data_IF_740439242027
#
_entry.id   IF_740439242027
#
_cell.length_a   1.000
_cell.length_b   1.000
_cell.length_c   1.000
_cell.angle_alpha   90.00
_cell.angle_beta   90.00
_cell.angle_gamma   90.00
#
_symmetry.space_group_name_H-M   'P 1'
#
loop_
_entity.id
_entity.type
_entity.pdbx_description
1 polymer ?
#
# COMPACT_ATOMS: atom_id res chain seq x y z
N UNK A 1 -9.62 19.87 8.78
CA UNK A 1 -8.74 18.86 10.29
C UNK A 1 -9.19 17.63 10.37
N UNK A 2 -8.89 17.28 10.71
CA UNK A 2 -8.77 15.59 11.03
C UNK A 2 -10.22 15.52 11.97
N UNK A 3 -9.77 15.97 13.21
CA UNK A 3 -10.50 16.48 14.64
C UNK A 3 -12.50 16.81 13.81
N UNK A 4 -12.39 18.13 12.98
CA UNK A 4 -13.04 18.17 12.65
C UNK A 4 -14.45 16.96 11.78
N UNK A 5 -13.58 16.52 10.94
CA UNK A 5 -13.59 15.11 9.77
C UNK A 5 -14.55 14.40 10.48
N UNK A 6 -13.75 13.87 11.77
CA UNK A 6 -14.50 13.11 12.54
C UNK A 6 -15.53 13.41 13.05
N UNK A 7 -15.92 14.41 13.85
CA UNK A 7 -17.30 15.49 14.28
C UNK A 7 -18.45 15.22 12.90
N UNK A 8 -17.52 15.83 11.89
CA UNK A 8 -18.64 15.68 10.60
C UNK A 8 -19.24 14.22 10.60
N UNK A 9 -18.32 12.77 10.37
CA UNK A 9 -18.95 11.73 10.74
C UNK A 9 -19.77 11.18 11.20
N UNK A 10 -19.28 11.62 12.57
CA UNK A 10 -20.15 11.18 13.90
C UNK A 10 -21.85 11.69 13.83
N UNK A 11 -21.75 13.04 13.00
CA UNK A 11 -23.06 13.91 13.08
C UNK A 11 -24.04 13.24 11.87
N UNK A 12 -22.84 13.11 10.61
CA UNK A 12 -23.86 12.74 9.53
C UNK A 12 -24.33 10.90 10.16
N UNK A 13 -23.32 10.36 10.69
CA UNK A 13 -23.80 9.23 11.13
C UNK A 13 -25.29 8.50 12.24
N UNK A 14 -25.62 10.48 12.63
CA UNK A 14 -26.34 10.14 13.53
C UNK A 14 -27.84 10.22 12.75
N UNK A 15 -28.12 11.32 11.90
CA UNK A 15 -28.75 11.75 10.76
C UNK A 15 -28.87 10.65 9.83
N UNK A 16 -28.06 9.93 9.17
CA UNK A 16 -28.78 9.06 8.63
C UNK A 16 -27.55 7.67 8.53
N UNK A 17 -27.97 6.93 9.68
CA UNK A 17 -27.24 5.99 10.19
C UNK A 17 -26.82 4.84 8.90
N UNK A 18 -27.59 4.99 7.46
CA UNK A 18 -27.50 4.18 6.53
C UNK A 18 -26.63 4.72 5.49
N UNK A 19 -26.62 5.77 5.47
CA UNK A 19 -25.35 6.19 4.04
C UNK A 19 -24.28 5.15 4.24
N UNK A 20 -24.28 4.77 3.15
CA UNK A 20 -23.00 3.81 3.06
C UNK A 20 -21.21 4.81 2.93
N UNK A 21 -21.61 5.55 1.58
CA UNK A 21 -20.64 6.44 1.33
C UNK A 21 -20.34 6.95 2.66
N UNK A 22 -20.79 7.63 3.58
CA UNK A 22 -20.62 8.37 4.77
C UNK A 22 -19.42 7.47 5.49
N UNK A 23 -20.11 6.17 5.84
CA UNK A 23 -19.48 5.05 6.80
C UNK A 23 -18.66 4.61 6.05
N UNK A 24 -18.19 4.34 4.58
CA UNK A 24 -17.19 4.26 4.02
C UNK A 24 -16.03 5.23 4.26
N UNK A 25 -16.36 6.80 3.67
CA UNK A 25 -14.90 7.42 4.02
C UNK A 25 -14.86 7.39 5.64
N UNK A 26 -15.88 7.77 6.93
CA UNK A 26 -15.28 7.05 8.04
C UNK A 26 -14.44 6.21 8.12
N UNK A 27 -14.93 5.00 7.44
CA UNK A 27 -13.76 3.43 7.94
C UNK A 27 -12.18 3.86 7.34
N UNK A 28 -12.31 4.74 6.44
CA UNK A 28 -11.05 4.80 5.51
C UNK A 28 -10.62 6.16 6.32
N UNK A 29 -10.79 7.05 6.98
CA UNK A 29 -10.36 8.07 8.04
C UNK A 29 -9.93 7.68 9.48
N UNK A 30 -10.87 6.29 9.78
CA UNK A 30 -10.49 5.54 10.83
C UNK A 30 -9.16 5.05 10.30
N UNK A 31 -8.95 4.10 9.28
CA UNK A 31 -7.83 3.46 9.03
C UNK A 31 -6.77 4.36 8.93
N UNK A 32 -6.49 5.71 8.06
CA UNK A 32 -5.44 6.28 8.17
C UNK A 32 -5.50 6.98 9.55
N UNK A 33 -6.13 6.53 10.55
CA UNK A 33 -5.58 6.91 11.65
C UNK A 33 -5.15 5.85 12.93
N UNK A 34 -5.14 4.76 12.05
CA UNK A 34 -4.77 3.34 12.76
C UNK A 34 -5.79 2.92 13.49
N UNK A 35 -7.02 3.28 13.84
CA UNK A 35 -8.07 3.20 14.70
C UNK A 35 -8.48 1.78 14.30
N UNK A 36 -8.07 0.87 14.25
CA UNK A 36 -8.30 -0.21 13.79
C UNK A 36 -9.19 -0.70 13.66
N UNK A 37 -10.44 -0.84 15.21
CA UNK A 37 -11.12 -1.23 15.32
C UNK A 37 -12.36 -0.37 14.77
N UNK A 38 -12.57 1.05 15.21
CA UNK A 38 -13.53 1.56 14.42
C UNK A 38 -13.72 1.34 13.09
N UNK A 39 -12.48 1.64 12.23
CA UNK A 39 -12.28 1.33 10.85
C UNK A 39 -13.04 -0.32 10.37
N UNK A 40 -12.65 -1.51 11.38
CA UNK A 40 -13.53 -2.29 10.88
C UNK A 40 -14.85 -2.65 11.15
N UNK A 41 -15.36 -2.27 12.55
CA UNK A 41 -16.41 -1.68 12.56
C UNK A 41 -17.45 -1.22 11.71
N UNK A 42 -17.40 0.29 10.84
CA UNK A 42 -17.32 0.70 9.71
C UNK A 42 -18.10 0.22 8.67
N UNK A 43 -16.95 -0.69 8.15
CA UNK A 43 -16.39 -1.34 6.73
C UNK A 43 -17.53 -2.46 7.24
N UNK A 44 -17.99 -3.46 8.62
CA UNK A 44 -18.86 -4.17 8.85
C UNK A 44 -19.97 -3.42 8.79
N UNK A 45 -20.10 -2.66 8.86
CA UNK A 45 -21.96 -1.83 8.36
C UNK A 45 -21.76 -1.98 6.77
N UNK A 46 -21.10 -0.83 5.55
CA UNK A 46 -21.25 -1.04 5.19
C UNK A 46 -21.03 -2.58 4.17
N UNK A 47 -20.66 -4.13 4.46
CA UNK A 47 -20.81 -5.25 3.97
C UNK A 47 -22.12 -5.39 4.59
N UNK A 48 -22.49 -4.85 5.42
CA UNK A 48 -24.01 -5.04 5.98
C UNK A 48 -25.09 -4.52 4.97
N UNK A 49 -24.80 -3.46 4.56
CA UNK A 49 -25.84 -3.07 3.17
C UNK A 49 -25.40 -3.55 1.77
N UNK A 50 -24.72 -3.26 1.72
CA UNK A 50 -23.60 -3.83 0.18
C UNK A 50 -22.52 -5.19 0.58
N UNK A 51 -23.47 -6.20 0.33
CA UNK A 51 -22.37 -7.64 0.38
C UNK A 51 -21.73 -7.64 -0.18
N UNK A 52 -21.63 -7.15 -1.64
CA UNK A 52 -21.15 -7.43 -2.63
C UNK A 52 -20.21 -6.34 -3.14
N UNK A 53 -19.69 -5.38 -2.05
CA UNK A 53 -18.62 -4.96 -2.30
C UNK A 53 -17.29 -5.26 -2.32
N UNK A 54 -16.48 -5.58 -3.32
CA UNK A 54 -15.73 -6.54 -3.51
C UNK A 54 -14.12 -5.58 -2.63
N UNK A 55 -13.95 -4.44 -2.86
CA UNK A 55 -12.81 -4.01 -2.54
C UNK A 55 -12.85 -3.24 -1.01
N UNK A 56 -14.45 -3.59 -0.38
CA UNK A 56 -14.37 -3.51 0.99
C UNK A 56 -14.41 -4.36 2.04
N UNK A 57 -14.54 -5.82 1.11
CA UNK A 57 -14.58 -7.13 1.40
C UNK A 57 -12.90 -7.13 2.00
N UNK A 58 -11.69 -6.81 0.69
CA UNK A 58 -10.45 -7.13 0.44
C UNK A 58 -10.07 -6.13 1.87
N UNK A 59 -10.58 -4.81 1.70
CA UNK A 59 -9.60 -3.84 2.43
C UNK A 59 -9.87 -4.01 3.90
N UNK A 60 -11.35 -4.52 4.33
CA UNK A 60 -11.56 -5.68 5.90
C UNK A 60 -10.91 -6.15 6.34
N UNK A 61 -10.28 -6.95 5.08
CA UNK A 61 -9.68 -8.37 5.58
C UNK A 61 -7.88 -7.18 5.90
N UNK A 62 -7.43 -6.89 5.17
CA UNK A 62 -6.05 -6.40 5.35
C UNK A 62 -6.26 -5.60 6.72
N UNK A 63 -7.42 -5.01 7.33
CA UNK A 63 -7.55 -4.23 8.47
C UNK A 63 -7.09 -5.37 9.73
N UNK A 64 -7.63 -6.50 9.25
CA UNK A 64 -7.26 -7.55 10.10
C UNK A 64 -5.86 -7.64 10.54
N UNK A 65 -4.79 -7.69 9.11
CA UNK A 65 -3.07 -8.03 9.32
C UNK A 65 -2.83 -6.79 9.55
N UNK A 66 -3.35 -5.30 9.61
CA UNK A 66 -2.29 -4.45 10.44
C UNK A 66 -2.70 -3.94 12.11
N UNK A 67 -3.98 -4.86 12.46
CA UNK A 67 -4.31 -4.77 13.18
C UNK A 67 -3.73 -5.96 14.39
N UNK A 68 -3.65 -7.46 13.60
CA UNK A 68 -3.06 -8.69 14.50
C UNK A 68 -1.66 -9.22 13.67
N UNK A 69 -1.61 -8.63 12.31
CA UNK A 69 -0.34 -9.61 11.85
C UNK A 69 -0.44 -10.24 10.85
N UNK A 70 -2.10 -11.10 10.94
CA UNK A 70 -2.59 -12.15 9.99
C UNK A 70 -2.64 -12.03 8.88
N UNK A 71 -2.25 -12.68 7.97
CA UNK A 71 -2.39 -12.51 6.30
C UNK A 71 -4.15 -13.60 5.95
N UNK A 72 -4.39 -13.80 7.44
CA UNK A 72 -5.21 -15.60 6.69
C UNK A 72 -6.80 -14.56 6.55
N UNK A 73 -7.34 -13.96 7.36
CA UNK A 73 -8.16 -13.31 7.29
C UNK A 73 -8.23 -12.41 5.45
N UNK A 74 -7.09 -12.02 5.16
CA UNK A 74 -7.30 -11.84 3.62
C UNK A 74 -7.56 -12.97 2.61
N UNK A 75 -6.71 -13.79 2.87
CA UNK A 75 -6.76 -15.25 2.21
C UNK A 75 -8.36 -16.07 2.23
N UNK A 76 -8.95 -15.79 3.32
CA UNK A 76 -9.82 -16.40 3.21
C UNK A 76 -11.00 -15.83 2.70
N UNK A 77 -10.79 -14.11 2.85
CA UNK A 77 -11.38 -12.95 2.15
C UNK A 77 -11.85 -13.42 0.07
N UNK A 78 -10.38 -13.42 -0.08
CA UNK A 78 -9.83 -13.55 -1.45
C UNK A 78 -10.66 -15.12 -1.97
N UNK A 79 -10.74 -15.76 -1.33
CA UNK A 79 -11.10 -17.26 -1.80
C UNK A 79 -12.92 -17.74 -1.39
N UNK A 80 -13.56 -16.82 -0.78
CA UNK A 80 -15.32 -16.56 -0.85
C UNK A 80 -15.43 -15.86 -1.79
N UNK A 81 -14.84 -15.18 -2.73
CA UNK A 81 -14.99 -14.30 -4.06
C UNK A 81 -15.46 -15.34 -5.01
N UNK A 82 -16.44 -15.14 -6.34
CA UNK A 82 -16.65 -15.93 -7.45
C UNK A 82 -15.45 -15.91 -8.22
N UNK A 83 -15.11 -17.29 -8.59
CA UNK A 83 -14.24 -17.67 -9.77
C UNK A 83 -14.18 -16.26 -10.31
N UNK A 84 -12.88 -16.06 -11.34
CA UNK A 84 -12.96 -14.89 -12.04
C UNK A 84 -13.51 -13.79 -12.02
N UNK A 85 -14.09 -13.46 -10.84
CA UNK A 85 -14.65 -12.04 -10.32
C UNK A 85 -13.13 -10.93 -10.17
N UNK A 86 -12.84 -10.42 -11.09
CA UNK A 86 -12.04 -9.29 -11.02
C UNK A 86 -11.85 -8.59 -11.92
N UNK A 87 -12.89 -7.33 -12.21
CA UNK A 87 -13.18 -6.34 -13.43
C UNK A 87 -11.57 -5.57 -13.70
N UNK A 88 -11.04 -5.63 -12.78
CA UNK A 88 -9.93 -4.22 -12.39
C UNK A 88 -8.65 -4.68 -12.26
N UNK A 89 -8.36 -5.70 -12.13
CA UNK A 89 -7.41 -6.41 -10.95
C UNK A 89 -7.09 -6.50 -10.29
N UNK A 90 -7.78 -5.64 -9.21
CA UNK A 90 -7.59 -5.53 -7.80
C UNK A 90 -7.61 -7.17 -6.74
N UNK A 91 -8.34 -7.77 -7.24
CA UNK A 91 -8.57 -9.32 -6.86
C UNK A 91 -6.78 -10.02 -6.65
N UNK A 92 -6.43 -9.93 -8.34
CA UNK A 92 -5.23 -10.59 -8.77
C UNK A 92 -3.93 -9.81 -7.66
N UNK A 93 -4.21 -8.35 -7.68
CA UNK A 93 -3.08 -7.71 -6.66
C UNK A 93 -3.23 -7.96 -5.73
N UNK A 94 -4.52 -8.40 -5.01
CA UNK A 94 -4.41 -8.79 -3.50
C UNK A 94 -3.85 -10.29 -3.34
N UNK A 95 -4.36 -11.35 -4.33
CA UNK A 95 -3.72 -12.38 -4.18
C UNK A 95 -2.19 -12.40 -4.34
N UNK A 96 -1.67 -11.35 -5.81
CA UNK A 96 -0.28 -11.39 -5.36
C UNK A 96 0.33 -11.13 -4.10
N UNK A 97 -0.20 -10.07 -3.54
CA UNK A 97 0.40 -9.11 -2.59
C UNK A 97 0.67 -9.82 -1.26
N UNK A 98 -0.96 -10.87 -0.73
CA UNK A 98 -0.51 -11.78 0.74
C UNK A 98 0.34 -12.59 0.01
N UNK A 99 0.29 -13.29 -1.05
CA UNK A 99 1.40 -14.40 -1.57
C UNK A 99 2.77 -14.00 -1.07
N UNK A 100 3.09 -12.90 -1.61
CA UNK A 100 4.53 -12.25 -1.56
C UNK A 100 4.74 -11.90 0.21
N UNK A 101 3.74 -11.63 0.62
CA UNK A 101 3.45 -11.10 2.37
C UNK A 101 4.26 -12.99 2.91
N UNK A 102 3.66 -13.87 2.04
CA UNK A 102 3.89 -15.49 3.11
C UNK A 102 4.71 -16.14 2.39
N UNK A 103 5.98 -15.03 1.65
CA UNK A 103 6.85 -15.61 0.56
C UNK A 103 6.47 -16.87 -0.20
N UNK A 104 5.20 -17.44 -0.73
CA UNK A 104 4.73 -18.12 -1.78
C UNK A 104 5.04 -17.70 -2.88
N UNK A 105 5.50 -17.99 -3.31
CA UNK A 105 6.48 -17.12 -4.98
C UNK A 105 5.24 -18.20 -6.50
N UNK A 106 5.01 -19.26 -5.85
CA UNK A 106 4.39 -19.86 -6.38
C UNK A 106 2.64 -19.42 -6.63
N UNK A 107 2.20 -19.17 -5.53
CA UNK A 107 0.66 -18.62 -5.49
C UNK A 107 1.01 -17.52 -5.62
N UNK A 108 1.65 -16.90 -5.96
CA UNK A 108 1.73 -14.94 -6.61
C UNK A 108 1.83 -15.53 -8.21
N UNK A 109 2.96 -16.39 -8.70
CA UNK A 109 3.08 -16.23 -9.93
C UNK A 109 1.49 -17.33 -10.46
N UNK A 110 0.82 -18.51 -9.53
CA UNK A 110 -0.64 -18.65 -9.90
C UNK A 110 -1.62 -16.99 -10.10
N UNK A 111 -1.49 -16.51 -9.36
CA UNK A 111 -2.64 -14.82 -9.14
C UNK A 111 -2.16 -14.53 -10.92
N UNK A 112 -0.81 -14.32 -10.97
CA UNK A 112 -0.44 -13.21 -12.15
C UNK A 112 -1.13 -14.34 -13.57
N UNK A 113 -0.87 -15.40 -13.46
CA UNK A 113 -1.34 -16.47 -14.13
C UNK A 113 -2.21 -16.62 -15.05
N UNK A 114 -3.62 -16.67 -13.82
CA UNK A 114 -4.95 -16.54 -14.19
C UNK A 114 -5.65 -15.20 -14.36
N UNK A 115 -4.95 -13.93 -14.67
CA UNK A 115 -5.19 -12.68 -14.87
C UNK A 115 -5.07 -12.25 -16.13
N UNK A 116 -6.32 -12.11 -17.00
CA UNK A 116 -6.22 -11.69 -18.37
C UNK A 116 -6.01 -10.14 -18.34
N UNK A 117 -5.86 -9.26 -17.84
CA UNK A 117 -5.32 -7.76 -17.63
C UNK A 117 -3.94 -7.87 -18.09
N UNK A 118 -3.70 -6.76 -19.05
CA UNK A 118 -1.95 -6.50 -19.08
C UNK A 118 -1.44 -5.72 -18.09
N UNK A 119 -2.54 -5.04 -17.69
CA UNK A 119 -2.49 -3.66 -16.42
C UNK A 119 -3.72 -3.76 -15.46
N UNK A 120 -3.12 -4.31 -14.16
CA UNK A 120 -3.61 -4.16 -12.91
C UNK A 120 -3.75 -3.04 -12.23
N UNK A 121 -4.91 -2.80 -11.78
CA UNK A 121 -4.55 -1.17 -10.68
C UNK A 121 -4.28 -2.14 -9.02
N UNK A 122 -3.51 -1.49 -8.75
CA UNK A 122 -2.70 -1.17 -7.36
C UNK A 122 -3.84 -0.48 -6.53
N UNK A 123 -3.81 -0.75 -5.16
CA UNK A 123 -4.99 -0.05 -4.52
C UNK A 123 -4.24 0.98 -4.18
N UNK A 124 -3.01 1.71 -4.45
CA UNK A 124 -2.68 3.29 -4.63
C UNK A 124 -3.58 3.96 -5.90
N UNK A 125 -4.26 3.43 -6.92
CA UNK A 125 -5.16 3.50 -8.09
C UNK A 125 -3.70 3.55 -9.08
N UNK A 126 -2.39 3.59 -8.92
CA UNK A 126 -1.35 3.29 -9.79
C UNK A 126 -1.46 2.26 -10.96
N UNK A 127 -1.96 2.31 -12.01
CA UNK A 127 -2.22 0.71 -13.04
C UNK A 127 -0.64 0.58 -13.08
N UNK A 128 -0.41 -1.15 -12.64
CA UNK A 128 1.16 -1.56 -12.94
C UNK A 128 0.96 -2.65 -13.94
N UNK A 129 1.96 -2.34 -14.76
CA UNK A 129 1.90 -3.53 -16.04
C UNK A 129 1.99 -4.89 -15.10
N UNK A 130 1.80 -5.86 -15.39
CA UNK A 130 1.39 -7.83 -15.11
C UNK A 130 3.36 -7.78 -14.99
N UNK A 131 4.25 -7.32 -15.98
CA UNK A 131 5.64 -7.35 -15.34
C UNK A 131 6.46 -6.31 -14.68
N UNK A 132 5.62 -5.48 -14.34
CA UNK A 132 6.13 -5.08 -12.69
C UNK A 132 6.37 -6.07 -11.65
N UNK A 133 4.58 -6.38 -11.38
CA UNK A 133 4.33 -7.47 -10.45
C UNK A 133 4.81 -8.62 -10.70
N UNK A 134 5.52 -9.07 -11.29
CA UNK A 134 6.26 -10.35 -12.07
C UNK A 134 7.71 -9.74 -11.66
N UNK A 135 8.42 -9.08 -12.03
CA UNK A 135 9.59 -8.92 -11.31
C UNK A 135 9.54 -8.24 -10.24
N UNK A 136 8.87 -8.38 -9.78
CA UNK A 136 8.68 -8.25 -8.15
C UNK A 136 8.90 -9.96 -7.26
N UNK A 137 7.76 -10.32 -7.82
CA UNK A 137 7.73 -12.31 -7.41
C UNK A 137 9.37 -12.64 -7.94
N UNK A 138 10.09 -12.52 -9.09
CA UNK A 138 11.27 -12.97 -9.13
C UNK A 138 12.52 -12.52 -8.32
N UNK A 139 11.90 -11.15 -8.12
CA UNK A 139 13.04 -10.75 -6.97
C UNK A 139 13.11 -11.10 -5.52
N UNK A 140 11.82 -11.76 -5.33
CA UNK A 140 11.60 -12.00 -4.12
C UNK A 140 12.04 -13.67 -3.70
N UNK A 141 12.12 -14.30 -5.35
CA UNK A 141 12.45 -15.81 -5.64
C UNK A 141 14.15 -15.51 -5.67
N UNK A 142 14.57 -14.54 -5.89
CA UNK A 142 16.40 -14.19 -5.90
C UNK A 142 16.53 -14.22 -7.23
N UNK A 143 15.98 -14.55 -8.41
CA UNK A 143 16.16 -14.00 -9.87
C UNK A 143 16.18 -12.58 -10.57
N UNK A 144 17.59 -12.28 -9.41
CA UNK A 144 17.57 -10.53 -9.82
C UNK A 144 17.42 -10.23 -11.38
N UNK A 145 18.00 -11.25 -12.37
CA UNK A 145 18.32 -11.53 -13.65
C UNK A 145 17.06 -10.89 -14.37
N UNK A 146 16.40 -11.77 -14.01
CA UNK A 146 15.05 -11.60 -14.59
C UNK A 146 14.35 -10.57 -13.98
N UNK A 147 14.45 -10.47 -12.81
CA UNK A 147 13.82 -9.03 -12.36
C UNK A 147 13.55 -7.95 -13.03
N UNK A 148 15.03 -7.65 -13.31
CA UNK A 148 15.41 -6.40 -14.16
C UNK A 148 14.83 -6.26 -15.08
N UNK A 149 15.20 -8.10 -16.06
CA UNK A 149 14.56 -7.83 -17.28
C UNK A 149 13.07 -7.41 -17.75
N UNK A 150 12.46 -8.24 -16.39
CA UNK A 150 10.65 -7.47 -16.39
C UNK A 150 10.15 -6.08 -15.70
N UNK A 151 10.92 -5.60 -15.04
CA UNK A 151 11.10 -3.85 -14.69
C UNK A 151 11.60 -3.20 -15.47
N UNK A 152 12.52 -3.52 -16.46
CA UNK A 152 13.17 -2.73 -18.04
C UNK A 152 11.59 -3.18 -18.61
N UNK A 153 11.00 -4.16 -19.11
CA UNK A 153 9.72 -4.22 -19.64
C UNK A 153 8.41 -3.57 -18.97
N UNK A 154 8.58 -3.45 -18.04
CA UNK A 154 7.38 -2.28 -17.10
C UNK A 154 7.52 -0.93 -17.73
N UNK A 155 9.17 -0.27 -17.42
CA UNK A 155 9.37 0.76 -17.06
C UNK A 155 8.61 1.75 -18.71
N UNK A 156 8.56 1.56 -19.68
CA UNK A 156 8.10 2.57 -20.79
C UNK A 156 6.36 2.57 -20.33
N UNK A 157 5.48 2.15 -20.12
CA UNK A 157 4.44 2.10 -19.38
C UNK A 157 4.01 3.04 -18.25
N UNK A 158 5.21 2.72 -17.25
CA UNK A 158 4.91 3.62 -15.94
C UNK A 158 5.82 5.53 -16.22
N UNK A 159 6.33 5.21 -16.96
CA UNK A 159 7.27 6.45 -17.53
C UNK A 159 6.16 7.30 -17.77
N UNK A 160 5.46 6.92 -19.11
CA UNK A 160 4.10 7.09 -19.93
C UNK A 160 3.54 7.92 -18.84
N UNK A 161 2.85 7.17 -17.82
CA UNK A 161 1.87 7.57 -16.94
C UNK A 161 1.94 8.68 -15.93
N UNK A 162 3.64 8.73 -16.15
CA UNK A 162 3.68 10.11 -15.35
C UNK A 162 3.54 11.41 -16.41
N UNK A 163 4.03 11.26 -17.91
CA UNK A 163 4.39 11.75 -18.76
C UNK A 163 2.97 12.19 -18.71
N UNK A 164 1.83 11.75 -18.90
CA UNK A 164 0.24 11.64 -19.50
C UNK A 164 -0.26 12.58 -17.87
N UNK A 165 0.39 12.60 -16.69
CA UNK A 165 -0.08 13.18 -15.38
C UNK A 165 1.08 13.62 -14.82
N UNK A 166 2.05 14.64 -15.58
CA UNK A 166 3.00 15.16 -14.43
C UNK A 166 3.00 15.68 -13.17
N UNK A 167 1.94 16.09 -12.53
CA UNK A 167 1.36 16.88 -11.59
C UNK A 167 1.14 15.25 -10.61
N UNK A 168 0.70 14.48 -11.02
CA UNK A 168 0.18 13.09 -10.27
C UNK A 168 1.65 12.92 -8.95
N UNK A 169 1.67 12.96 -7.70
CA UNK A 169 2.14 12.62 -6.81
C UNK A 169 2.50 11.18 -6.89
N UNK A 170 1.69 10.18 -6.68
CA UNK A 170 1.62 9.17 -6.48
C UNK A 170 2.29 7.96 -7.51
N UNK A 171 2.13 8.32 -8.62
CA UNK A 171 2.30 7.87 -9.85
C UNK A 171 3.88 8.29 -10.36
N UNK A 172 4.28 9.91 -9.90
CA UNK A 172 5.98 10.09 -9.51
C UNK A 172 6.65 9.15 -8.57
N UNK A 173 5.82 8.73 -7.07
CA UNK A 173 6.85 8.70 -6.44
C UNK A 173 6.58 7.06 -6.96
N UNK A 174 5.54 5.99 -7.66
CA UNK A 174 5.96 4.71 -8.12
C UNK A 174 6.97 4.69 -9.00
N UNK A 175 6.94 5.71 -9.79
CA UNK A 175 8.27 5.77 -10.83
C UNK A 175 9.56 5.63 -10.21
N UNK A 176 9.42 6.19 -9.09
CA UNK A 176 10.56 6.57 -8.32
C UNK A 176 11.14 5.26 -7.60
N UNK A 177 10.02 4.21 -7.33
CA UNK A 177 10.19 3.03 -6.81
C UNK A 177 10.55 2.12 -7.58
N UNK A 178 10.20 1.85 -9.10
CA UNK A 178 10.71 1.50 -10.44
C UNK A 178 11.97 1.73 -10.64
N UNK A 179 12.36 2.82 -10.51
CA UNK A 179 13.95 3.40 -10.71
C UNK A 179 15.06 2.89 -9.42
N UNK A 180 14.27 2.35 -8.60
CA UNK A 180 15.10 1.99 -6.91
C UNK A 180 15.36 0.37 -7.47
N UNK A 181 14.24 -0.44 -7.79
CA UNK A 181 14.51 -1.48 -8.36
C UNK A 181 15.57 -1.86 -9.24
N UNK A 182 15.53 -0.90 -10.26
CA UNK A 182 16.25 -0.98 -11.49
C UNK A 182 17.81 -0.63 -11.25
N UNK A 183 18.04 -0.22 -9.91
CA UNK A 183 19.40 0.23 -9.82
C UNK A 183 19.78 1.73 -9.91
N UNK A 184 18.77 2.57 -10.66
CA UNK A 184 18.92 3.88 -10.88
C UNK A 184 19.15 4.72 -9.83
N UNK A 185 19.92 4.67 -8.96
CA UNK A 185 19.67 5.90 -7.62
C UNK A 185 19.43 7.20 -8.04
N UNK A 186 19.68 7.69 -8.86
CA UNK A 186 19.57 9.34 -9.46
C UNK A 186 18.14 9.62 -9.41
N UNK A 187 17.72 9.03 -10.51
CA UNK A 187 16.41 9.14 -10.92
C UNK A 187 15.06 8.29 -10.00
N UNK A 188 15.54 7.72 -9.22
CA UNK A 188 14.73 7.52 -8.60
C UNK A 188 14.88 8.48 -7.36
N UNK A 189 15.63 8.84 -6.41
CA UNK A 189 15.73 9.87 -5.39
C UNK A 189 15.02 10.79 -6.18
N UNK A 190 15.32 11.62 -7.35
CA UNK A 190 14.49 12.84 -8.01
C UNK A 190 13.14 12.16 -8.32
N UNK A 191 12.72 11.10 -8.55
CA UNK A 191 11.39 11.11 -8.66
C UNK A 191 10.30 11.58 -7.52
N UNK A 192 11.29 10.68 -6.64
CA UNK A 192 10.55 10.49 -4.77
C UNK A 192 10.32 11.75 -4.12
N UNK A 193 11.98 12.17 -4.66
CA UNK A 193 11.46 13.84 -3.55
C UNK A 193 10.39 14.88 -4.60
N UNK A 194 10.48 14.80 -6.13
CA UNK A 194 9.64 15.50 -6.68
C UNK A 194 8.34 15.20 -6.34
N UNK A 195 7.61 13.79 -6.00
CA UNK A 195 6.32 13.78 -5.68
C UNK A 195 5.76 14.23 -4.20
N UNK A 196 7.21 14.54 -3.08
CA UNK A 196 6.91 15.04 -2.32
C UNK A 196 6.79 16.38 -2.21
N UNK A 197 7.22 16.89 -3.34
CA UNK A 197 7.55 18.59 -3.07
C UNK A 197 5.76 19.04 -4.16
N UNK A 198 5.71 17.80 -5.25
CA UNK A 198 4.16 17.79 -5.79
C UNK A 198 3.19 18.18 -4.76
N UNK A 199 2.73 17.19 -3.81
CA UNK A 199 2.12 16.45 -2.55
C UNK A 199 2.95 16.83 -1.00
N UNK A 200 3.22 17.82 -0.57
CA UNK A 200 3.50 18.34 0.86
C UNK A 200 2.49 18.04 1.47
N UNK A 201 3.41 17.02 2.74
CA UNK A 201 2.02 16.53 3.50
C UNK A 201 1.54 17.99 4.19
N UNK A 202 2.20 19.05 4.39
CA UNK A 202 2.13 20.06 5.35
C UNK A 202 0.60 20.50 4.52
N UNK A 203 0.13 20.31 3.18
CA UNK A 203 -1.11 21.02 2.58
C UNK A 203 -1.97 19.93 2.28
N UNK A 204 -1.22 18.86 2.29
CA UNK A 204 -2.63 17.59 2.23
C UNK A 204 -1.61 15.90 2.77
N UNK A 205 -2.22 16.21 4.09
CA UNK A 205 -1.49 14.98 4.49
C UNK A 205 -1.99 13.26 4.22
N UNK A 206 -3.04 13.12 3.50
CA UNK A 206 -3.31 11.64 2.85
C UNK A 206 -2.46 11.79 1.61
N UNK A 207 -2.46 12.57 0.58
CA UNK A 207 -1.20 12.46 -0.64
C UNK A 207 -0.23 12.29 -0.07
N UNK A 208 0.34 13.32 0.90
CA UNK A 208 1.72 13.83 1.07
C UNK A 208 2.39 12.72 2.03
N UNK A 209 1.70 12.11 2.65
CA UNK A 209 1.82 10.90 3.37
C UNK A 209 2.24 9.50 2.31
N UNK A 210 1.63 9.49 1.68
CA UNK A 210 1.75 8.69 0.36
C UNK A 210 2.96 8.50 -0.26
N UNK A 211 3.16 9.69 -0.52
CA UNK A 211 4.53 10.29 -1.68
C UNK A 211 5.61 10.05 -0.53
N UNK A 212 5.39 10.37 0.81
CA UNK A 212 6.67 10.23 1.72
C UNK A 212 7.06 8.48 2.52
N UNK A 213 5.90 7.71 2.60
CA UNK A 213 5.90 6.09 2.38
C UNK A 213 6.54 5.48 1.35
N UNK A 214 6.14 6.16 -0.18
CA UNK A 214 7.06 5.60 -1.15
C UNK A 214 8.54 6.38 -1.08
N UNK A 215 8.77 7.60 -0.69
CA UNK A 215 9.89 7.58 -0.76
C UNK A 215 11.10 7.05 0.32
N UNK A 216 10.25 6.33 1.98
CA UNK A 216 11.14 5.67 2.48
C UNK A 216 11.08 4.72 2.23
N UNK A 217 10.51 3.91 1.23
CA UNK A 217 10.48 2.56 0.82
C UNK A 217 12.27 2.78 -0.37
N UNK A 218 11.92 3.57 -1.51
CA UNK A 218 12.92 3.86 -2.40
C UNK A 218 13.95 4.12 -1.84
N UNK A 219 14.38 4.63 -0.57
CA UNK A 219 15.45 4.89 0.31
C UNK A 219 15.54 3.36 0.51
N UNK A 220 15.19 2.93 0.96
CA UNK A 220 15.35 1.14 1.75
C UNK A 220 15.99 0.50 0.80
N UNK A 221 15.34 0.47 -0.47
CA UNK A 221 15.82 -0.38 -1.87
C UNK A 221 16.58 -0.15 -2.45
N UNK A 222 17.37 1.61 -2.55
CA UNK A 222 18.63 1.55 -2.85
C UNK A 222 19.99 1.89 -1.40
N UNK A 223 19.59 1.09 -0.33
CA UNK A 223 20.30 1.07 0.59
C UNK A 223 21.03 2.39 1.28
N UNK A 224 19.68 3.73 1.41
CA UNK A 224 19.63 4.49 2.10
C UNK A 224 19.22 4.37 3.44
N UNK A 225 19.64 3.86 3.58
CA UNK A 225 19.83 3.10 5.49
C UNK A 225 18.92 3.61 6.07
N UNK A 226 19.92 5.12 6.77
CA UNK A 226 19.85 5.80 7.66
C UNK A 226 18.65 7.07 7.28
N UNK A 227 18.40 7.05 5.88
CA UNK A 227 17.42 8.23 5.42
C UNK A 227 15.92 7.38 6.01
N UNK A 228 15.89 5.74 5.25
CA UNK A 228 14.75 5.25 5.32
C UNK A 228 14.23 5.00 6.95
N UNK A 229 15.48 4.78 7.84
CA UNK A 229 14.79 4.15 9.23
C UNK A 229 14.11 5.78 10.07
N UNK A 230 14.91 6.97 9.45
CA UNK A 230 14.82 7.92 10.25
C UNK A 230 13.07 8.38 9.50
N UNK A 231 12.72 7.94 8.40
CA UNK A 231 11.42 8.65 7.78
C UNK A 231 10.56 7.52 8.75
N UNK A 232 10.72 6.29 8.74
CA UNK A 232 9.95 5.71 9.14
C UNK A 232 9.59 5.46 10.73
N UNK A 233 10.43 5.83 11.34
CA UNK A 233 10.49 6.32 12.75
C UNK A 233 9.19 7.73 12.70
N UNK A 234 9.46 8.20 12.06
CA UNK A 234 8.49 9.78 12.00
C UNK A 234 7.24 9.34 11.73
N UNK A 235 6.93 8.61 10.21
CA UNK A 235 5.71 7.82 9.39
C UNK A 235 4.75 6.77 9.83
N UNK A 236 5.38 5.99 11.25
CA UNK A 236 4.72 5.08 12.16
C UNK A 236 3.54 6.01 13.25
N UNK A 237 4.08 7.64 13.19
CA UNK A 237 3.33 8.06 13.78
C UNK A 237 2.30 9.40 13.11
N UNK A 238 2.55 9.45 11.87
CA UNK A 238 2.13 10.15 11.10
C UNK A 238 0.16 9.65 10.54
N UNK A 239 -0.50 10.44 10.54
CA UNK A 239 -1.55 10.26 10.05
C UNK A 239 -1.58 10.08 8.43
N UNK A 240 -2.81 8.64 7.88
CA UNK A 240 -2.52 8.52 6.35
C UNK A 240 -1.15 7.88 6.09
N UNK A 241 -0.14 7.86 6.83
CA UNK A 241 1.17 6.70 6.35
C UNK A 241 0.43 5.39 6.42
N UNK A 242 -0.18 5.15 5.78
CA UNK A 242 -0.77 3.66 5.89
C UNK A 242 -1.66 3.40 4.40
N UNK A 243 -1.57 1.99 4.18
CA UNK A 243 -2.45 2.25 2.39
C UNK A 243 -2.34 0.44 2.64
N UNK A 244 -2.95 0.05 1.53
CA UNK A 244 -3.40 -1.37 1.10
C UNK A 244 -1.96 -2.01 0.19
N UNK A 245 -0.97 -1.13 0.21
CA UNK A 245 0.03 -1.39 -0.71
C UNK A 245 1.30 -1.66 -0.32
N UNK A 246 2.38 -1.90 -1.43
CA UNK A 246 3.94 -2.12 -1.11
C UNK A 246 4.43 -1.07 0.16
N UNK A 247 4.16 0.08 -0.07
CA UNK A 247 5.12 1.05 0.69
C UNK A 247 4.41 1.56 2.33
N UNK A 248 3.35 0.85 2.22
CA UNK A 248 2.27 0.74 3.88
C UNK A 248 3.22 0.89 4.67
N UNK A 249 3.47 1.75 6.14
CA UNK A 249 3.74 1.73 7.04
C UNK A 249 3.24 1.45 8.42
N UNK A 250 3.27 0.13 8.95
CA UNK A 250 3.07 0.14 10.02
C UNK A 250 4.14 -1.57 10.71
N UNK A 251 3.97 -1.25 12.05
CA UNK A 251 4.61 -2.52 12.34
C UNK A 251 4.61 -3.73 12.09
N UNK A 252 3.33 -4.22 11.45
CA UNK A 252 3.42 -5.45 10.67
C UNK A 252 3.42 -5.74 9.04
N UNK A 253 3.21 -4.71 8.54
CA UNK A 253 3.97 -4.24 6.98
C UNK A 253 5.21 -4.40 7.17
N UNK A 254 6.53 -3.72 7.84
CA UNK A 254 7.73 -3.48 8.48
C UNK A 254 8.14 -4.87 8.57
N UNK A 255 7.30 -5.56 9.38
CA UNK A 255 7.51 -7.18 9.52
C UNK A 255 7.35 -8.32 8.80
N UNK A 256 6.06 -7.98 8.04
CA UNK A 256 5.86 -9.13 6.35
C UNK A 256 6.18 -9.14 5.74
N UNK A 257 6.30 -7.81 5.08
CA UNK A 257 6.76 -7.53 3.36
C UNK A 257 8.12 -7.12 3.49
N UNK A 258 8.43 -7.86 2.07
CA UNK A 258 9.64 -8.48 1.36
C UNK A 258 10.55 -7.16 0.87
N UNK A 259 9.50 -5.84 0.44
CA UNK A 259 10.09 -4.79 0.78
C UNK A 259 10.72 -3.87 1.21
N UNK A 260 11.08 -4.02 2.43
CA UNK A 260 11.28 -3.95 3.73
C UNK A 260 12.61 -4.93 3.87
N UNK A 261 12.84 -5.94 3.63
CA UNK A 261 13.74 -7.16 3.77
C UNK A 261 15.11 -6.85 3.56
N UNK A 262 15.50 -5.61 3.32
CA UNK A 262 16.87 -4.70 2.61
C UNK A 262 17.29 -4.38 4.59
N UNK A 263 16.50 -3.79 5.27
CA UNK A 263 16.78 -3.33 6.51
C UNK A 263 16.33 -4.10 7.91
N UNK A 264 16.23 -5.57 7.19
CA UNK A 264 15.92 -6.30 8.53
C UNK A 264 17.04 -6.62 9.43
N UNK A 265 18.35 -6.99 9.26
CA UNK A 265 19.69 -6.72 9.67
C UNK A 265 20.03 -5.78 9.99
N UNK A 266 19.39 -4.39 10.16
CA UNK A 266 19.47 -3.13 11.07
C UNK A 266 19.36 -3.32 12.07
N UNK A 267 19.88 -2.76 13.75
CA UNK A 267 20.12 -2.75 14.91
C UNK A 267 18.95 -2.08 15.45
N UNK A 268 18.92 -0.83 14.18
CA UNK A 268 17.80 0.58 14.86
C UNK A 268 16.21 0.17 14.15
N UNK A 269 16.13 -0.73 12.57
CA UNK A 269 15.38 -1.38 12.46
C UNK A 269 14.73 -2.34 13.17
N UNK A 270 15.23 -3.57 13.91
CA UNK A 270 14.72 -4.33 14.73
C UNK A 270 14.14 -3.64 15.94
N UNK A 271 15.40 -2.87 16.52
CA UNK A 271 14.33 -1.98 17.98
C UNK A 271 12.75 -1.16 17.32
N UNK A 272 13.18 -0.65 16.00
CA UNK A 272 11.78 -0.59 15.86
C UNK A 272 10.52 -1.14 15.66
N UNK A 273 10.70 -2.39 15.22
CA UNK A 273 9.86 -3.61 15.21
C UNK A 273 9.56 -4.36 16.54
N UNK A 274 10.39 -4.14 17.50
CA UNK A 274 10.47 -4.57 19.25
C UNK A 274 9.36 -3.97 19.97
N UNK A 275 8.74 -2.36 19.45
CA UNK A 275 8.09 -1.54 20.19
C UNK A 275 6.40 -1.82 19.84
N UNK A 276 5.89 -1.55 20.85
CA UNK A 276 4.39 -1.61 20.77
C UNK A 276 4.15 -0.54 19.38
N UNK A 277 3.18 -0.64 18.67
CA UNK A 277 2.59 -0.15 17.68
C UNK A 277 2.51 1.04 18.02
N UNK A 278 2.97 2.61 17.52
CA UNK A 278 2.70 3.73 18.59
C UNK A 278 1.49 4.64 17.88
N UNK A 279 0.81 5.05 18.47
CA UNK A 279 -0.31 6.13 18.77
C UNK A 279 0.19 7.14 16.97
N UNK A 280 -0.94 7.34 16.32
CA UNK A 280 -1.14 7.93 15.45
C UNK A 280 -1.00 9.72 15.98
N UNK A 281 0.02 10.26 15.51
CA UNK A 281 -0.49 11.68 16.45
C UNK A 281 -1.30 13.16 14.96
N UNK A 282 -2.41 13.22 15.97
CA UNK A 282 -2.77 14.89 15.19
C UNK A 282 -3.48 15.72 15.69
N UNK A 283 -3.47 16.82 15.26
CA UNK A 283 -4.62 17.64 15.55
C UNK A 283 -6.07 18.06 15.30
#
# INVERSE_FOLDING_TARGET
KITQALAAYQHAEEIDPRNSVMLYDASQTYFGLRDWRTAAERMDRVLALFPDSLNVKIQRAYVEFFWKGSTERIKAALESLPPNLDPDGIVTYARWDVSLMDRDVAAADRALATCQLDTINSQTGVPLPKSYLQACIDLVRGNTAKAQAEFEAARPSIEKLVADSPKDGTRRAQLGLLYAFLGRKEDALREGRRAMELKPITHDVIEGAAAEDFYALTCARLGETDEAIRRIERLLTTPFAVDYADESITLNDLRQRWEWDPLRNDPRFQKILAEPEPKTLYK
#
